data_IF_958571584227
#
_entry.id   IF_958571584227
#
_cell.length_a   1.000
_cell.length_b   1.000
_cell.length_c   1.000
_cell.angle_alpha   90.00
_cell.angle_beta   90.00
_cell.angle_gamma   90.00
#
_symmetry.space_group_name_H-M   'P 1'
#
loop_
_entity.id
_entity.type
_entity.pdbx_description
1 polymer ?
#
# COMPACT_ATOMS: atom_id res chain seq x y z
N UNK A 1 -38.24 -19.12 -73.54
CA UNK A 1 -37.54 -17.91 -73.32
C UNK A 1 -38.03 -17.42 -71.81
N UNK A 2 -37.66 -18.16 -70.65
CA UNK A 2 -37.38 -17.37 -69.68
C UNK A 2 -35.90 -17.32 -68.83
N UNK A 3 -36.24 -16.09 -67.96
CA UNK A 3 -34.87 -16.43 -67.42
C UNK A 3 -34.52 -16.74 -66.33
N UNK A 4 -32.98 -17.46 -65.74
CA UNK A 4 -32.16 -17.52 -65.06
C UNK A 4 -31.25 -16.43 -64.69
N UNK A 5 -31.35 -16.08 -63.33
CA UNK A 5 -30.38 -15.41 -62.90
C UNK A 5 -29.99 -16.10 -61.67
N UNK A 6 -28.69 -16.54 -61.37
CA UNK A 6 -27.84 -17.52 -60.52
C UNK A 6 -26.84 -16.57 -59.75
N UNK A 7 -27.48 -16.05 -58.77
CA UNK A 7 -26.54 -15.24 -57.93
C UNK A 7 -25.86 -16.24 -57.08
N UNK A 8 -24.39 -16.19 -57.25
CA UNK A 8 -23.41 -16.99 -56.38
C UNK A 8 -23.17 -16.20 -55.46
N UNK A 9 -23.44 -16.61 -53.90
CA UNK A 9 -23.29 -15.68 -52.69
C UNK A 9 -22.29 -16.61 -52.11
N UNK A 10 -21.23 -16.26 -52.32
CA UNK A 10 -19.86 -16.79 -51.56
C UNK A 10 -20.39 -15.70 -50.03
N UNK A 11 -20.77 -16.84 -49.27
CA UNK A 11 -21.01 -15.96 -47.44
C UNK A 11 -19.71 -16.54 -46.77
N UNK A 12 -18.42 -15.53 -46.85
CA UNK A 12 -17.81 -15.42 -46.38
C UNK A 12 -18.14 -15.41 -44.64
N UNK A 13 -17.98 -16.42 -43.88
CA UNK A 13 -17.91 -16.61 -42.27
C UNK A 13 -16.66 -16.17 -41.79
N UNK A 14 -16.99 -14.90 -41.49
CA UNK A 14 -15.65 -14.11 -40.85
C UNK A 14 -15.73 -14.50 -39.66
N UNK A 15 -14.98 -15.31 -39.02
CA UNK A 15 -15.11 -15.76 -37.52
C UNK A 15 -14.47 -14.08 -36.93
N UNK A 16 -15.51 -13.70 -35.94
CA UNK A 16 -15.68 -12.69 -35.18
C UNK A 16 -14.78 -13.13 -34.10
N UNK A 17 -13.53 -13.19 -33.90
CA UNK A 17 -13.01 -13.28 -32.51
C UNK A 17 -12.86 -12.16 -31.91
N UNK A 18 -14.37 -11.81 -30.75
CA UNK A 18 -14.47 -11.30 -30.02
C UNK A 18 -13.08 -10.94 -29.23
N UNK A 19 -12.30 -10.66 -29.46
CA UNK A 19 -11.57 -9.74 -28.05
C UNK A 19 -12.52 -9.46 -27.02
N UNK A 20 -12.85 -10.19 -26.06
CA UNK A 20 -13.26 -10.08 -24.98
C UNK A 20 -11.87 -8.78 -24.16
N UNK A 21 -12.67 -7.39 -24.45
CA UNK A 21 -11.96 -6.44 -23.80
C UNK A 21 -11.69 -6.93 -22.35
N UNK A 22 -11.03 -7.15 -21.90
CA UNK A 22 -11.20 -8.11 -20.35
C UNK A 22 -11.56 -6.96 -19.26
N UNK A 23 -13.07 -7.25 -18.89
CA UNK A 23 -13.76 -6.10 -17.86
C UNK A 23 -12.68 -5.79 -17.02
N UNK A 24 -11.98 -4.87 -16.38
CA UNK A 24 -11.23 -4.75 -15.44
C UNK A 24 -12.35 -5.20 -14.00
N UNK A 25 -11.45 -5.62 -13.08
CA UNK A 25 -12.18 -5.97 -11.76
C UNK A 25 -12.26 -4.95 -11.10
N UNK A 26 -13.07 -4.67 -10.88
CA UNK A 26 -13.45 -3.36 -9.17
C UNK A 26 -13.08 -4.34 -7.88
N UNK A 27 -11.94 -3.56 -7.41
CA UNK A 27 -11.57 -4.18 -5.94
C UNK A 27 -11.54 -3.03 -5.17
N UNK A 28 -12.11 -1.74 -5.43
CA UNK A 28 -12.11 -0.66 -3.99
C UNK A 28 -12.51 -1.01 -2.99
N UNK A 29 -13.33 -2.51 -2.86
CA UNK A 29 -14.03 -2.72 -1.61
C UNK A 29 -12.71 -3.69 -0.88
N UNK A 30 -11.33 -4.32 -1.34
CA UNK A 30 -10.71 -4.70 -0.73
C UNK A 30 -9.52 -3.31 0.00
N UNK A 31 -9.73 -2.74 -0.94
CA UNK A 31 -8.75 -0.93 0.36
C UNK A 31 -9.60 -1.34 1.87
N UNK A 32 -9.11 -0.49 2.37
CA UNK A 32 -9.06 0.26 3.69
C UNK A 32 -11.04 0.70 3.54
N UNK A 33 -11.43 0.37 4.79
CA UNK A 33 -13.37 0.94 4.45
C UNK A 33 -13.34 2.59 4.95
N UNK A 34 -12.74 3.36 3.62
CA UNK A 34 -12.34 4.89 3.91
C UNK A 34 -13.74 6.01 4.22
N UNK A 35 -15.30 5.15 4.15
CA UNK A 35 -16.52 5.82 4.51
C UNK A 35 -16.40 5.39 5.65
N UNK A 36 -15.98 4.57 6.71
CA UNK A 36 -16.12 4.04 8.23
C UNK A 36 -15.22 5.10 8.75
N UNK A 37 -14.22 4.81 8.27
CA UNK A 37 -13.05 5.92 9.03
C UNK A 37 -12.78 7.12 9.50
N UNK A 38 -14.19 7.90 9.91
CA UNK A 38 -14.12 9.11 9.45
C UNK A 38 -13.73 9.20 11.59
N UNK A 39 -13.89 8.42 12.35
CA UNK A 39 -13.86 8.36 13.45
C UNK A 39 -12.30 8.01 13.62
N UNK A 40 -11.62 7.20 13.00
CA UNK A 40 -10.07 7.20 12.76
C UNK A 40 -9.95 5.65 13.48
N UNK A 41 -9.38 4.89 12.92
CA UNK A 41 -9.01 3.02 13.49
C UNK A 41 -7.85 3.41 13.57
N UNK A 42 -7.02 2.33 14.76
CA UNK A 42 -5.72 1.96 14.79
C UNK A 42 -6.03 0.49 14.12
N UNK A 43 -4.86 0.37 13.24
CA UNK A 43 -4.42 -1.06 12.86
C UNK A 43 -3.17 -1.91 13.13
N UNK A 44 -3.26 -2.88 13.98
CA UNK A 44 -2.37 -3.11 14.59
C UNK A 44 -1.56 -4.49 13.70
N UNK A 45 -0.62 -4.40 13.76
CA UNK A 45 0.26 -5.58 12.72
C UNK A 45 1.19 -5.91 14.31
N UNK A 46 1.23 -7.61 14.03
CA UNK A 46 2.71 -8.46 14.36
C UNK A 46 3.42 -8.58 13.54
N UNK A 47 5.07 -7.78 13.72
CA UNK A 47 6.10 -7.83 12.68
C UNK A 47 6.55 -8.72 13.12
N UNK A 48 6.90 -9.97 12.29
CA UNK A 48 8.30 -10.85 12.66
C UNK A 48 9.80 -9.83 11.65
N UNK A 49 10.72 -9.80 12.12
CA UNK A 49 11.69 -9.34 11.38
C UNK A 49 12.96 -10.14 11.63
N UNK A 50 13.36 -10.86 11.15
CA UNK A 50 14.28 -11.94 11.06
C UNK A 50 13.93 -12.62 12.73
N UNK A 51 14.67 -12.98 13.68
CA UNK A 51 14.55 -13.22 14.79
C UNK A 51 13.79 -12.31 16.09
N UNK A 52 13.65 -11.05 15.80
CA UNK A 52 12.91 -10.28 16.41
C UNK A 52 11.04 -10.15 16.06
N UNK A 53 10.07 -10.15 16.98
CA UNK A 53 8.59 -10.02 16.48
C UNK A 53 8.21 -8.62 17.27
N UNK A 54 8.10 -7.21 17.09
CA UNK A 54 7.53 -6.21 17.33
C UNK A 54 5.93 -5.90 16.88
N UNK A 55 5.46 -5.38 17.90
CA UNK A 55 4.22 -4.83 17.09
C UNK A 55 4.36 -3.73 16.21
N UNK A 56 3.72 -3.06 15.45
CA UNK A 56 3.55 -1.86 14.71
C UNK A 56 2.15 -1.79 14.37
N UNK A 57 1.73 0.06 14.29
CA UNK A 57 0.39 0.95 14.33
C UNK A 57 0.55 1.53 12.99
N UNK A 58 -0.78 1.70 12.50
CA UNK A 58 -1.21 2.37 11.40
C UNK A 58 -2.70 3.12 12.08
N UNK A 59 -2.64 4.04 12.06
CA UNK A 59 -3.84 5.32 12.52
C UNK A 59 -4.42 6.24 10.99
N UNK A 60 -5.81 5.30 10.85
CA UNK A 60 -6.14 5.92 10.03
C UNK A 60 -7.15 6.23 9.85
N UNK A 61 -7.41 7.77 9.47
CA UNK A 61 -8.69 8.43 10.13
C UNK A 61 -9.39 8.93 7.98
N UNK A 62 -10.31 9.40 8.06
CA UNK A 62 -11.00 10.13 6.85
C UNK A 62 -11.42 11.29 7.04
N UNK A 63 -11.37 12.44 5.67
CA UNK A 63 -11.96 13.68 6.51
C UNK A 63 -12.21 13.75 4.51
N UNK A 64 -13.39 14.75 4.66
CA UNK A 64 -13.72 15.82 3.28
C UNK A 64 -13.05 17.20 3.62
N UNK A 65 -12.58 17.31 2.37
CA UNK A 65 -12.36 18.57 1.66
C UNK A 65 -12.79 19.02 0.43
N UNK A 66 -13.10 20.11 -0.12
CA UNK A 66 -13.61 20.78 -1.24
C UNK A 66 -13.14 19.98 -2.19
N UNK A 67 -12.18 19.31 -2.43
CA UNK A 67 -11.14 18.76 -3.62
C UNK A 67 -11.80 17.34 -3.05
N UNK A 68 -12.40 16.35 -2.25
CA UNK A 68 -12.51 15.43 -2.63
C UNK A 68 -12.55 14.40 -0.48
N UNK A 69 -12.42 13.40 -1.00
CA UNK A 69 -12.15 12.52 0.11
C UNK A 69 -11.00 12.16 0.41
N UNK A 70 -10.51 12.30 1.44
CA UNK A 70 -9.31 12.15 1.83
C UNK A 70 -8.84 10.96 3.04
N UNK A 71 -7.61 9.84 3.06
CA UNK A 71 -7.35 9.23 3.73
C UNK A 71 -5.96 9.53 4.01
N UNK A 72 -6.00 9.48 5.67
CA UNK A 72 -4.77 10.19 6.18
C UNK A 72 -4.37 8.35 7.19
N UNK A 73 -2.75 8.59 6.73
CA UNK A 73 -2.40 7.05 7.96
C UNK A 73 -1.40 7.57 8.44
N UNK A 74 -1.00 7.53 9.50
CA UNK A 74 -0.03 7.52 10.72
C UNK A 74 0.25 6.19 11.22
N UNK A 75 1.75 6.20 11.14
CA UNK A 75 2.86 5.18 11.30
C UNK A 75 3.36 5.37 12.46
N UNK A 76 2.83 4.59 13.56
CA UNK A 76 3.51 4.34 14.74
C UNK A 76 4.64 3.40 15.12
N UNK A 77 5.37 3.48 15.38
CA UNK A 77 6.74 2.03 16.16
C UNK A 77 6.50 1.67 17.15
N UNK A 78 6.96 0.39 17.48
CA UNK A 78 6.63 0.14 19.16
C UNK A 78 6.73 0.75 20.07
N UNK A 79 7.36 1.74 20.07
CA UNK A 79 7.73 3.02 21.06
C UNK A 79 6.79 3.74 20.56
N UNK A 80 5.86 3.69 19.99
CA UNK A 80 4.20 4.77 19.48
C UNK A 80 5.27 5.95 19.16
N UNK A 81 6.40 6.15 18.69
CA UNK A 81 6.96 7.11 18.00
C UNK A 81 6.41 7.50 16.64
N UNK A 82 6.03 8.29 16.18
CA UNK A 82 5.38 8.82 14.41
C UNK A 82 7.22 8.27 13.67
N UNK A 83 6.77 7.67 12.81
CA UNK A 83 7.97 7.32 11.68
C UNK A 83 7.16 7.81 10.41
N UNK A 84 5.99 7.65 10.25
CA UNK A 84 5.42 8.34 8.80
C UNK A 84 3.79 8.55 8.99
N UNK A 85 3.67 10.04 8.10
CA UNK A 85 2.26 10.52 7.94
C UNK A 85 2.43 10.64 6.61
N UNK A 86 1.14 9.78 5.85
CA UNK A 86 0.84 9.97 4.79
C UNK A 86 -0.44 9.97 4.59
N UNK A 87 -0.63 10.69 3.28
CA UNK A 87 -2.41 11.22 3.41
C UNK A 87 -2.43 10.72 1.41
N UNK A 88 -3.38 10.42 1.44
CA UNK A 88 -4.17 9.80 0.44
C UNK A 88 -5.71 10.88 0.10
N UNK A 89 -5.49 11.26 -1.95
CA UNK A 89 -7.05 11.09 -2.54
C UNK A 89 -7.38 9.89 -2.39
N UNK A 90 -9.23 9.88 -2.22
CA UNK A 90 -9.58 8.65 -2.59
C UNK A 90 -10.18 9.74 -4.15
N UNK A 91 -10.10 8.50 -4.99
CA UNK A 91 -10.23 8.80 -6.44
C UNK A 91 -11.40 7.64 -6.82
N UNK A 92 -12.05 8.22 -8.31
CA UNK A 92 -12.85 6.57 -8.73
C UNK A 92 -11.68 6.00 -9.24
N UNK A 93 -10.52 5.80 -9.56
CA UNK A 93 -9.65 5.06 -9.99
C UNK A 93 -8.40 4.36 -9.20
N UNK A 94 -8.57 5.35 -7.87
CA UNK A 94 -7.55 4.38 -6.69
C UNK A 94 -7.57 5.22 -5.74
N UNK A 95 -6.77 5.19 -4.49
CA UNK A 95 -5.94 5.91 -3.62
C UNK A 95 -4.64 6.37 -3.89
N UNK A 96 -4.03 7.60 -4.22
CA UNK A 96 -3.42 8.67 -4.99
C UNK A 96 -2.65 9.18 -3.64
N UNK A 97 -1.50 8.73 -3.57
CA UNK A 97 -0.56 9.79 -2.37
C UNK A 97 -0.60 11.26 -2.78
N UNK A 98 -0.96 12.03 -1.78
CA UNK A 98 -0.88 13.72 -2.03
C UNK A 98 0.81 14.22 -1.44
N UNK A 99 0.46 13.67 0.15
CA UNK A 99 2.08 14.35 0.81
C UNK A 99 1.86 12.66 1.53
N UNK A 100 3.60 12.80 1.84
CA UNK A 100 4.22 12.06 2.69
C UNK A 100 5.04 12.95 3.70
N UNK A 101 4.81 12.59 4.76
CA UNK A 101 6.19 13.06 5.70
C UNK A 101 6.44 11.91 6.36
N UNK A 102 7.71 12.24 6.30
CA UNK A 102 8.72 11.12 7.07
C UNK A 102 9.48 11.90 8.48
N UNK A 103 9.58 10.54 9.21
CA UNK A 103 10.20 11.08 10.50
C UNK A 103 11.44 10.39 10.87
N UNK A 104 12.33 11.10 11.45
CA UNK A 104 13.94 10.17 11.77
C UNK A 104 14.15 10.57 13.61
N UNK A 105 14.87 9.36 13.60
CA UNK A 105 14.96 9.90 15.16
C UNK A 105 16.30 10.92 14.97
N UNK A 106 15.87 12.15 15.81
CA UNK A 106 16.96 13.16 16.39
C UNK A 106 18.32 12.37 16.77
N UNK A 107 19.42 12.61 15.93
CA UNK A 107 20.85 12.05 16.36
C UNK A 107 21.26 12.82 17.33
N UNK A 108 20.48 14.46 17.91
CA UNK A 108 21.29 15.05 18.92
C UNK A 108 20.73 14.25 20.48
N UNK A 109 21.55 14.27 21.45
CA UNK A 109 21.22 13.47 22.65
C UNK A 109 20.57 14.42 23.41
N UNK A 110 20.51 15.49 23.16
CA UNK A 110 19.97 16.74 24.08
C UNK A 110 18.48 16.75 23.68
N UNK A 111 18.13 16.61 22.88
CA UNK A 111 16.46 15.98 22.22
C UNK A 111 15.80 14.84 22.38
N UNK A 112 15.87 14.60 23.66
CA UNK A 112 15.46 12.97 24.11
C UNK A 112 14.04 12.74 23.67
N UNK A 113 13.51 12.20 22.42
CA UNK A 113 12.32 11.40 22.02
C UNK A 113 12.49 12.65 21.19
N UNK A 114 13.00 12.82 20.38
CA UNK A 114 13.25 14.31 19.36
C UNK A 114 12.87 13.67 18.07
N UNK A 115 11.95 14.24 17.02
CA UNK A 115 11.76 13.58 15.97
C UNK A 115 12.03 14.29 14.81
N UNK A 116 13.00 14.36 13.64
CA UNK A 116 13.35 15.15 12.53
C UNK A 116 12.56 14.93 11.46
N UNK A 117 11.79 15.96 11.23
CA UNK A 117 10.88 15.71 9.94
C UNK A 117 11.68 16.11 8.57
N UNK A 118 11.50 15.03 7.58
CA UNK A 118 12.35 14.83 6.30
C UNK A 118 11.20 15.08 5.15
N UNK A 119 11.39 16.52 4.52
CA UNK A 119 10.29 16.66 3.39
C UNK A 119 10.62 15.58 2.12
N UNK A 120 9.78 15.64 1.84
CA UNK A 120 9.13 14.29 0.27
C UNK A 120 8.80 15.12 -0.59
N UNK A 121 9.08 14.19 -1.90
CA UNK A 121 8.89 14.55 -3.25
C UNK A 121 8.13 13.26 -3.48
N UNK A 122 6.93 13.33 -4.27
CA UNK A 122 5.90 12.20 -4.76
C UNK A 122 6.43 11.97 -6.10
N UNK A 123 7.17 11.28 -6.65
CA UNK A 123 6.86 10.82 -7.80
C UNK A 123 6.39 10.59 -8.66
N UNK A 124 5.71 9.21 -8.11
CA UNK A 124 4.61 8.57 -8.64
C UNK A 124 3.92 8.11 -7.59
N UNK A 125 2.37 8.55 -7.64
CA UNK A 125 1.53 8.40 -6.50
C UNK A 125 0.67 7.11 -6.10
N UNK A 126 0.55 6.28 -7.02
CA UNK A 126 -0.48 5.04 -6.98
C UNK A 126 -0.05 4.18 -5.55
N UNK A 127 -1.26 4.53 -4.53
CA UNK A 127 -1.28 3.67 -3.26
C UNK A 127 -1.66 2.08 -3.64
N UNK A 128 -2.79 2.09 -4.10
CA UNK A 128 -3.87 1.37 -4.59
C UNK A 128 -4.83 1.42 -5.59
N UNK A 129 -4.90 0.67 -6.68
CA UNK A 129 -6.19 0.80 -7.47
C UNK A 129 -7.45 0.00 -7.11
N UNK A 130 -8.31 0.66 -7.89
CA UNK A 130 -9.62 0.10 -7.79
C UNK A 130 -9.78 -0.78 -8.91
N UNK A 131 -9.15 -0.61 -9.98
CA UNK A 131 -9.48 -1.69 -11.16
C UNK A 131 -8.70 -2.14 -11.83
N UNK A 132 -8.70 -3.60 -11.74
CA UNK A 132 -7.26 -4.43 -11.97
C UNK A 132 -7.98 -5.32 -13.51
N UNK A 133 -6.85 -6.17 -13.87
CA UNK A 133 -7.09 -7.11 -14.94
C UNK A 133 -5.78 -8.03 -14.56
N UNK A 134 -6.38 -9.36 -14.80
CA UNK A 134 -5.51 -10.22 -14.13
C UNK A 134 -4.15 -10.63 -15.35
N UNK A 135 -4.30 -9.27 -16.27
CA UNK A 135 -2.35 -9.40 -16.73
C UNK A 135 -1.51 -8.10 -16.86
N UNK A 136 -0.92 -8.12 -16.69
CA UNK A 136 0.70 -6.81 -17.05
C UNK A 136 0.15 -5.49 -16.10
N UNK A 137 -0.61 -5.21 -15.53
CA UNK A 137 -0.82 -3.86 -14.71
C UNK A 137 0.18 -3.76 -13.75
N UNK A 138 0.96 -2.73 -13.44
CA UNK A 138 1.79 -2.63 -13.03
C UNK A 138 1.68 -0.87 -12.20
N UNK A 139 1.58 -0.88 -10.52
CA UNK A 139 1.22 0.01 -9.93
C UNK A 139 2.01 0.73 -8.78
N UNK A 140 2.76 1.75 -9.71
CA UNK A 140 3.70 2.34 -8.79
C UNK A 140 3.75 3.36 -8.05
N UNK A 141 4.19 3.41 -6.95
CA UNK A 141 4.74 4.23 -5.81
C UNK A 141 5.70 4.65 -6.00
N UNK A 142 6.30 5.85 -6.26
CA UNK A 142 7.41 6.86 -6.12
C UNK A 142 7.63 7.84 -4.86
N UNK A 143 9.34 7.64 -3.85
CA UNK A 143 9.25 8.83 -3.37
C UNK A 143 10.60 9.19 -3.29
N UNK A 144 10.93 10.44 -3.75
CA UNK A 144 12.21 10.59 -3.03
C UNK A 144 12.33 12.13 -1.94
N UNK A 145 13.69 11.87 -1.08
CA UNK A 145 13.75 12.30 0.13
C UNK A 145 15.70 12.89 0.37
N UNK A 146 15.71 13.49 0.99
CA UNK A 146 16.93 13.78 1.21
C UNK A 146 16.82 13.20 2.84
N UNK A 147 17.55 12.31 3.93
CA UNK A 147 17.96 12.31 4.86
C UNK A 147 18.21 13.37 5.64
N UNK A 148 17.90 13.63 7.15
CA UNK A 148 18.61 14.96 7.99
C UNK A 148 19.44 14.89 8.22
N UNK A 149 20.37 13.77 8.59
CA UNK A 149 21.92 13.31 8.79
C UNK A 149 22.89 13.78 7.39
N UNK A 150 22.23 13.19 6.19
CA UNK A 150 22.84 13.64 5.02
C UNK A 150 22.22 13.85 3.99
N UNK A 151 22.00 15.02 3.85
CA UNK A 151 20.56 16.08 3.12
C UNK A 151 21.33 16.48 2.07
N UNK A 152 22.74 15.96 1.35
CA UNK A 152 23.49 15.85 0.07
C UNK A 152 23.04 14.89 -0.78
N UNK A 153 22.73 13.77 -0.24
CA UNK A 153 22.26 12.73 -0.62
C UNK A 153 20.71 12.42 -1.00
N UNK A 154 20.42 12.00 -2.45
CA UNK A 154 18.99 12.00 -2.52
C UNK A 154 18.41 10.60 -2.77
N UNK A 155 17.68 10.24 -1.64
CA UNK A 155 17.22 9.21 -1.56
C UNK A 155 15.66 8.72 -2.55
N UNK A 156 15.98 7.66 -3.43
CA UNK A 156 14.46 7.39 -4.06
C UNK A 156 13.77 5.91 -3.25
N UNK A 157 12.69 5.64 -3.09
CA UNK A 157 11.93 4.84 -2.57
C UNK A 157 10.81 4.26 -3.64
N UNK A 158 10.99 3.26 -4.77
CA UNK A 158 10.04 2.92 -5.79
C UNK A 158 9.51 1.30 -5.26
N UNK A 159 8.20 1.28 -5.20
CA UNK A 159 7.28 -0.05 -4.84
C UNK A 159 6.29 0.18 -5.94
N UNK A 160 6.66 -0.68 -6.67
CA UNK A 160 5.60 -1.80 -7.55
C UNK A 160 4.90 -3.09 -7.29
N UNK A 161 3.45 -2.56 -7.71
CA UNK A 161 2.51 -3.85 -7.69
C UNK A 161 2.06 -4.36 -8.50
N UNK A 162 1.85 -5.77 -8.17
CA UNK A 162 1.03 -6.27 -9.74
C UNK A 162 0.00 -7.39 -8.69
N UNK A 163 -1.66 -7.17 -9.55
CA UNK A 163 -2.20 -7.88 -8.93
C UNK A 163 -2.48 -9.40 -8.97
N UNK A 164 -2.48 -10.68 -8.30
CA UNK A 164 -1.91 -11.74 -8.51
C UNK A 164 -3.46 -12.44 -8.01
N UNK A 165 -4.39 -11.82 -8.63
CA UNK A 165 -5.50 -12.85 -8.27
C UNK A 165 -6.28 -12.78 -6.68
N UNK A 166 -6.98 -13.55 -6.92
CA UNK A 166 -7.33 -14.07 -5.47
C UNK A 166 -6.20 -14.70 -3.96
N UNK A 167 -6.57 -14.22 -3.24
CA UNK A 167 -5.77 -15.38 -2.04
C UNK A 167 -6.78 -16.13 -0.99
N UNK A 168 -6.08 -17.00 0.19
CA UNK A 168 -6.48 -17.21 0.92
C UNK A 168 -7.44 -16.34 1.78
N UNK A 169 -8.86 -17.17 2.16
CA UNK A 169 -9.31 -15.86 3.48
C UNK A 169 -8.87 -15.46 4.71
N UNK A 170 -8.58 -14.29 4.86
CA UNK A 170 -8.48 -14.10 6.38
C UNK A 170 -9.14 -14.09 7.33
N UNK A 171 -9.02 -14.75 8.36
CA UNK A 171 -9.78 -14.61 9.59
C UNK A 171 -9.25 -13.66 10.69
N UNK A 172 -10.34 -12.95 10.96
CA UNK A 172 -9.92 -11.71 11.89
C UNK A 172 -11.21 -11.83 12.80
N UNK A 173 -11.28 -11.64 14.02
CA UNK A 173 -12.68 -11.60 15.25
C UNK A 173 -13.58 -12.54 14.46
N UNK A 174 -13.09 -13.98 14.47
CA UNK A 174 -14.00 -15.47 14.13
C UNK A 174 -14.65 -15.24 12.57
N UNK A 175 -14.86 -14.32 12.07
CA UNK A 175 -15.25 -14.38 10.49
C UNK A 175 -14.11 -14.52 9.40
N UNK A 176 -14.61 -14.64 8.44
CA UNK A 176 -13.23 -15.29 7.74
C UNK A 176 -13.91 -14.31 6.69
N UNK A 177 -12.35 -13.61 5.73
CA UNK A 177 -13.19 -12.46 4.97
C UNK A 177 -12.13 -12.83 3.44
N UNK A 178 -12.80 -12.42 2.31
CA UNK A 178 -12.39 -12.79 0.93
C UNK A 178 -10.66 -11.96 0.82
N UNK A 179 -9.63 -12.82 0.49
CA UNK A 179 -8.94 -11.84 -0.26
C UNK A 179 -8.43 -11.54 -1.53
N UNK A 180 -7.45 -10.44 -1.54
CA UNK A 180 -6.83 -10.12 -2.83
C UNK A 180 -5.22 -10.56 -2.65
N UNK A 181 -4.40 -10.30 -3.62
CA UNK A 181 -2.99 -10.81 -3.32
C UNK A 181 -2.47 -9.39 -4.52
N UNK A 182 -1.63 -9.17 -4.04
CA UNK A 182 -0.35 -8.03 -4.99
C UNK A 182 0.96 -8.89 -4.52
N UNK A 183 1.92 -9.01 -6.03
CA UNK A 183 3.23 -9.36 -5.83
C UNK A 183 3.97 -7.79 -5.75
N UNK A 184 5.08 -7.69 -4.73
CA UNK A 184 5.67 -6.30 -4.35
C UNK A 184 7.25 -6.79 -5.03
N UNK A 185 7.39 -5.61 -5.68
CA UNK A 185 8.69 -5.06 -5.65
C UNK A 185 8.97 -3.76 -5.26
N UNK A 186 10.20 -3.98 -4.40
CA UNK A 186 11.07 -2.22 -4.12
C UNK A 186 11.99 -1.80 -3.80
N UNK A 187 12.56 -0.88 -4.74
CA UNK A 187 13.81 -0.13 -4.87
C UNK A 187 14.14 0.63 -3.47
N UNK A 188 15.28 0.95 -3.15
CA UNK A 188 15.94 2.18 -2.29
C UNK A 188 17.04 1.54 -2.71
N UNK A 189 17.77 3.56 -2.81
CA UNK A 189 18.75 3.74 -3.00
C UNK A 189 18.89 4.93 -3.46
N UNK A 190 20.49 5.48 -3.27
CA UNK A 190 20.48 7.08 -3.24
C UNK A 190 20.93 7.32 -5.19
N UNK A 191 20.32 8.06 -5.55
CA UNK A 191 20.09 8.41 -6.72
C UNK A 191 21.47 9.16 -6.88
N UNK A 192 22.25 8.72 -7.78
CA UNK A 192 23.68 9.50 -8.60
C UNK A 192 24.35 9.06 -7.40
N UNK A 193 24.45 8.46 -6.88
CA UNK A 193 26.07 7.69 -5.76
C UNK A 193 26.75 6.40 -6.48
N UNK A 194 26.30 5.98 -7.54
CA UNK A 194 26.87 4.95 -8.86
C UNK A 194 27.08 3.89 -7.10
N UNK A 195 26.06 3.36 -6.28
CA UNK A 195 25.86 2.00 -5.69
C UNK A 195 24.64 1.12 -6.16
N UNK A 196 24.55 0.40 -6.35
CA UNK A 196 23.33 -0.25 -6.73
C UNK A 196 22.02 0.05 -5.39
N UNK A 197 20.93 0.34 -5.78
CA UNK A 197 19.54 0.39 -5.23
C UNK A 197 19.87 -1.07 -4.28
N UNK A 198 19.32 -1.09 -3.05
CA UNK A 198 18.63 -2.45 -1.72
C UNK A 198 17.61 -2.82 -3.04
N UNK A 199 17.55 -3.87 -3.27
CA UNK A 199 15.87 -4.28 -3.87
C UNK A 199 15.23 -5.07 -2.79
N UNK A 200 14.25 -5.45 -3.12
CA UNK A 200 13.25 -6.53 -1.96
C UNK A 200 11.97 -6.96 -3.07
N UNK A 201 11.31 -8.13 -2.53
CA UNK A 201 10.54 -8.78 -3.43
C UNK A 201 9.84 -9.15 -1.81
N UNK A 202 8.31 -9.52 -2.24
CA UNK A 202 7.43 -9.59 -1.33
C UNK A 202 5.57 -10.12 -1.84
N UNK A 203 4.75 -9.90 -0.99
CA UNK A 203 3.68 -9.53 -1.46
C UNK A 203 2.99 -9.28 -0.36
N UNK A 204 1.78 -8.44 -0.33
CA UNK A 204 0.47 -7.71 -0.09
C UNK A 204 -0.37 -8.54 -0.12
N UNK A 205 -1.35 -8.68 1.07
CA UNK A 205 -2.74 -9.01 0.88
C UNK A 205 -3.76 -8.34 1.56
N UNK A 206 -4.74 -8.12 0.90
CA UNK A 206 -5.94 -7.34 1.42
C UNK A 206 -6.90 -8.14 1.43
N UNK A 207 -7.63 -7.88 2.53
CA UNK A 207 -9.25 -8.58 2.90
C UNK A 207 -10.56 -7.43 3.06
N UNK A 208 -11.05 -7.76 2.08
CA UNK A 208 -12.46 -7.23 1.67
C UNK A 208 -13.21 -6.84 2.70
N UNK A 209 -13.40 -5.43 3.15
CA UNK A 209 -13.97 -4.36 3.78
C UNK A 209 -12.98 -4.28 5.09
N UNK A 210 -11.55 -4.94 4.92
CA UNK A 210 -10.47 -4.43 5.84
C UNK A 210 -9.84 -3.53 6.12
N UNK A 211 -9.16 -3.94 4.98
CA UNK A 211 -7.58 -3.63 3.91
C UNK A 211 -6.45 -4.20 4.17
N UNK A 212 -5.05 -4.15 3.94
CA UNK A 212 -4.14 -4.75 3.93
C UNK A 212 -4.06 -5.21 5.36
N UNK A 213 -4.08 -6.63 5.50
CA UNK A 213 -4.00 -7.75 6.54
C UNK A 213 -2.52 -8.19 6.73
N UNK A 214 -2.04 -8.35 5.68
CA UNK A 214 -0.41 -9.06 5.87
C UNK A 214 0.75 -8.47 4.38
N UNK A 215 1.19 -8.35 4.79
CA UNK A 215 2.15 -8.30 3.39
C UNK A 215 3.81 -9.02 4.37
N UNK A 216 4.81 -9.40 3.71
CA UNK A 216 6.14 -10.12 3.27
C UNK A 216 6.82 -9.41 2.20
N UNK A 217 8.43 -8.79 2.71
CA UNK A 217 9.40 -8.44 2.17
C UNK A 217 10.65 -9.70 2.12
N UNK A 218 11.38 -9.54 1.49
CA UNK A 218 13.06 -9.90 0.85
C UNK A 218 13.52 -9.16 0.26
N UNK A 219 14.57 -8.81 1.60
CA UNK A 219 15.34 -7.84 1.09
C UNK A 219 17.03 -8.66 0.56
N UNK A 220 17.22 -8.49 -0.59
CA UNK A 220 19.08 -8.87 -0.81
C UNK A 220 18.64 -9.61 -1.73
N UNK A 221 20.14 -11.09 -0.80
CA UNK A 221 19.85 -12.78 -0.85
C UNK A 221 18.64 -13.46 -0.28
N UNK A 222 17.97 -12.50 0.44
CA UNK A 222 17.10 -13.48 1.27
C UNK A 222 17.46 -12.90 2.73
N UNK A 223 18.56 -12.62 3.50
CA UNK A 223 19.18 -12.45 4.47
C UNK A 223 18.29 -11.52 5.48
N UNK A 224 17.29 -10.64 5.03
CA UNK A 224 16.97 -9.80 6.21
C UNK A 224 15.26 -9.93 5.11
N UNK A 225 14.08 -10.36 6.30
CA UNK A 225 12.76 -10.65 6.36
C UNK A 225 11.97 -9.95 7.43
N UNK A 226 11.15 -9.60 6.29
CA UNK A 226 10.03 -8.11 7.40
C UNK A 226 8.87 -9.27 6.45
N UNK A 227 7.97 -9.80 7.73
CA UNK A 227 6.42 -10.33 7.32
C UNK A 227 5.68 -9.54 8.67
N UNK A 228 4.29 -9.25 8.36
CA UNK A 228 3.51 -8.40 9.25
C UNK A 228 1.86 -8.99 8.94
N UNK A 229 1.22 -9.05 10.52
CA UNK A 229 0.29 -9.41 9.88
C UNK A 229 -0.81 -9.45 10.94
N UNK A 230 -2.63 -8.33 10.50
CA UNK A 230 -3.00 -7.63 11.04
C UNK A 230 -3.29 -8.35 12.70
N UNK A 231 -3.87 -7.90 13.79
CA UNK A 231 -3.61 -8.49 15.07
C UNK A 231 -5.01 -8.37 15.40
N UNK A 232 -4.42 -6.74 15.56
CA UNK A 232 -5.99 -6.03 15.98
C UNK A 232 -6.47 -4.55 15.54
N UNK A 233 -7.68 -4.34 15.42
CA UNK A 233 -8.49 -2.84 15.18
C UNK A 233 -9.13 -2.22 16.21
N UNK A 234 -8.53 -0.96 16.87
CA UNK A 234 -9.02 -0.01 17.87
C UNK A 234 -9.13 1.20 17.49
N UNK A 235 -9.53 2.19 18.77
CA UNK A 235 -9.50 4.02 18.66
C UNK A 235 -8.44 4.20 19.09
N UNK A 236 -8.17 5.40 18.58
CA UNK A 236 -7.11 6.08 19.43
C UNK A 236 -6.80 6.03 20.63
N UNK A 237 -7.59 6.07 21.26
CA UNK A 237 -8.25 5.94 22.95
C UNK A 237 -7.75 4.67 23.09
N UNK A 238 -7.32 4.09 22.82
CA UNK A 238 -6.86 2.29 23.12
C UNK A 238 -5.83 2.32 22.76
N UNK A 239 -4.97 3.12 22.04
CA UNK A 239 -3.44 3.18 21.52
C UNK A 239 -2.94 4.22 22.46
N UNK A 240 -3.91 5.18 22.89
CA UNK A 240 -2.95 6.29 24.04
C UNK A 240 -2.71 5.72 25.23
N UNK A 241 -3.56 4.84 25.71
CA UNK A 241 -4.18 3.92 26.86
C UNK A 241 -2.67 2.68 27.24
N UNK A 242 -2.67 2.09 25.21
CA UNK A 242 -1.89 0.63 25.66
C UNK A 242 0.11 1.69 25.67
N UNK A 243 0.11 3.07 25.32
CA UNK A 243 1.45 4.28 24.80
C UNK A 243 1.73 4.62 26.49
N UNK A 244 0.61 4.84 27.83
CA UNK A 244 0.77 5.01 28.81
C UNK A 244 1.09 4.25 29.79
N UNK A 245 0.59 2.71 29.60
CA UNK A 245 1.00 1.48 30.30
C UNK A 245 2.54 0.91 29.74
N UNK A 246 3.46 1.39 29.03
CA UNK A 246 4.38 0.94 28.41
C UNK A 246 5.22 1.88 29.65
N UNK A 247 5.06 3.49 28.99
CA UNK A 247 5.76 4.28 29.55
C UNK A 247 5.59 4.78 30.89
N UNK A 248 4.65 4.56 31.78
CA UNK A 248 4.26 4.91 33.26
C UNK A 248 3.82 6.54 33.21
N UNK A 249 3.18 6.74 33.99
CA UNK A 249 3.02 8.10 34.43
C UNK A 249 3.38 7.96 35.97
#
# INVERSE_FOLDING_TARGET
MPTFSSFLWSLGLCILFACSNGSKRDISAYYYPVKDLKGGKVYEYVVSQNDSVMPEYWYYRTFVRDSGLFLVGTYYDHRFQIGQIIREKITKSGALAKECHLYEADPNPETEGGRIHTKTLILAANKFPYAVTDSLGVFVFKLQFNPPDDTESTFVVERSRRFLGDGPNFEYDGKKFPCIRFALKETIGNAGAGIDPVESSGEEWYAKGLGLVYYRKVYGSGDFKVEARLTDIFTMAELEQRATAVFGE
#
